data_IF_095410263184
#
_entry.id   IF_095410263184
#
_cell.length_a   1.000
_cell.length_b   1.000
_cell.length_c   1.000
_cell.angle_alpha   90.00
_cell.angle_beta   90.00
_cell.angle_gamma   90.00
#
_symmetry.space_group_name_H-M   'P 1'
#
loop_
_entity.id
_entity.type
_entity.pdbx_description
1 polymer ?
#
# COMPACT_ATOMS: atom_id res chain seq x y z
N UNK A 1 0.92 1.75 -19.23
CA UNK A 1 1.29 3.26 -18.25
C UNK A 1 3.38 2.30 -18.83
N UNK A 2 4.42 3.07 -19.26
CA UNK A 2 5.36 2.39 -18.86
C UNK A 2 5.61 2.88 -17.35
N UNK A 3 5.96 2.07 -16.81
CA UNK A 3 6.51 2.35 -15.52
C UNK A 3 7.71 3.00 -15.09
N UNK A 4 7.96 3.89 -14.37
CA UNK A 4 8.07 4.99 -14.12
C UNK A 4 9.18 4.66 -13.43
N UNK A 5 9.23 3.71 -12.46
CA UNK A 5 10.37 3.29 -11.47
C UNK A 5 11.89 2.72 -12.74
N UNK A 6 11.39 1.87 -13.21
CA UNK A 6 12.54 0.82 -14.01
C UNK A 6 12.46 1.36 -15.31
N UNK A 7 11.24 1.80 -16.20
CA UNK A 7 11.36 1.88 -17.41
C UNK A 7 11.19 1.08 -18.80
N UNK A 8 11.56 -0.54 -17.92
CA UNK A 8 11.70 -1.61 -19.18
C UNK A 8 10.02 -1.95 -19.54
N UNK A 9 8.92 -1.92 -18.81
CA UNK A 9 7.84 -2.61 -18.78
C UNK A 9 6.44 -1.29 -18.79
N UNK A 10 5.53 -2.44 -19.79
CA UNK A 10 4.26 -1.23 -19.31
C UNK A 10 3.54 -2.14 -18.39
N UNK A 11 2.98 -1.45 -17.43
CA UNK A 11 2.08 -1.67 -16.41
C UNK A 11 1.28 -2.24 -16.60
N UNK A 12 0.36 -3.40 -16.02
CA UNK A 12 -0.93 -4.54 -16.21
C UNK A 12 -1.58 -4.24 -14.80
N UNK A 13 -3.27 -3.83 -15.51
CA UNK A 13 -4.14 -4.13 -13.93
C UNK A 13 -3.96 -4.98 -12.99
N UNK A 14 -3.77 -5.38 -11.93
CA UNK A 14 -3.34 -6.73 -11.12
C UNK A 14 -4.20 -6.11 -9.43
N UNK A 15 -3.53 -6.69 -8.45
CA UNK A 15 -3.98 -6.41 -7.18
C UNK A 15 -2.65 -6.65 -6.08
N UNK A 16 -1.98 -5.87 -5.50
CA UNK A 16 -1.09 -5.64 -4.36
C UNK A 16 -1.69 -5.50 -3.00
N UNK A 17 -0.96 -6.04 -2.28
CA UNK A 17 -1.14 -5.40 -0.55
C UNK A 17 0.04 -4.23 -0.13
N UNK A 18 -1.18 -3.17 0.74
CA UNK A 18 -0.20 -2.06 0.98
C UNK A 18 -0.07 -2.04 2.43
N UNK A 19 0.71 -1.86 2.96
CA UNK A 19 1.17 -1.44 4.29
C UNK A 19 0.99 -0.09 4.90
N UNK A 20 -0.06 0.71 5.90
CA UNK A 20 -0.02 1.81 6.34
C UNK A 20 0.57 2.44 7.71
N UNK A 21 1.42 3.03 7.90
CA UNK A 21 2.16 3.22 9.18
C UNK A 21 1.93 4.63 9.98
N UNK A 22 1.56 4.62 11.03
CA UNK A 22 1.52 5.83 11.77
C UNK A 22 1.33 5.88 13.29
N UNK A 23 2.27 6.19 13.94
CA UNK A 23 1.96 6.04 15.05
C UNK A 23 1.87 4.57 15.99
N UNK A 24 1.02 4.33 16.39
CA UNK A 24 1.13 3.08 16.78
C UNK A 24 0.00 2.02 15.81
N UNK A 25 -0.62 2.68 14.63
CA UNK A 25 -1.42 2.37 13.78
C UNK A 25 -0.36 1.35 12.94
N UNK A 26 -0.54 0.32 12.57
CA UNK A 26 0.02 -0.62 11.52
C UNK A 26 -1.34 -1.37 11.19
N UNK A 27 -1.51 -0.72 9.65
CA UNK A 27 -2.70 -1.46 8.93
C UNK A 27 -2.47 -1.74 7.11
N UNK A 28 -2.19 -2.93 7.17
CA UNK A 28 -2.58 -3.95 6.21
C UNK A 28 -3.84 -3.96 5.32
N UNK A 29 -3.64 -3.66 4.24
CA UNK A 29 -4.92 -3.90 3.61
C UNK A 29 -4.33 -4.32 1.86
N UNK A 30 -5.13 -5.88 1.94
CA UNK A 30 -4.56 -6.70 0.69
C UNK A 30 -5.85 -6.50 -0.40
N UNK A 31 -5.71 -7.05 -1.66
CA UNK A 31 -6.27 -6.99 -2.77
C UNK A 31 -6.77 -5.86 -3.16
N UNK A 32 -5.78 -4.67 -3.15
CA UNK A 32 -5.55 -3.39 -3.33
C UNK A 32 -5.40 -3.41 -5.00
N UNK A 33 -6.09 -2.95 -5.88
CA UNK A 33 -6.40 -2.80 -7.37
C UNK A 33 -5.53 -1.36 -7.38
N UNK A 34 -4.79 -2.36 -8.71
CA UNK A 34 -3.26 -1.42 -8.98
C UNK A 34 -2.93 -1.83 -10.37
N UNK A 35 -2.33 -1.01 -11.01
CA UNK A 35 -1.61 -1.64 -11.61
C UNK A 35 0.15 -1.80 -11.27
N UNK A 36 0.73 -2.78 -12.38
CA UNK A 36 1.37 -3.34 -11.83
C UNK A 36 2.52 -3.74 -12.71
N UNK A 37 4.09 -3.51 -12.05
CA UNK A 37 4.92 -3.79 -13.75
C UNK A 37 5.30 -4.50 -13.40
N UNK A 38 5.29 -5.82 -14.38
CA UNK A 38 5.43 -7.42 -14.44
C UNK A 38 6.83 -7.45 -14.58
N UNK A 39 7.93 -6.47 -14.86
CA UNK A 39 9.16 -6.39 -15.09
C UNK A 39 10.23 -6.31 -13.59
N UNK A 40 9.41 -5.59 -12.59
CA UNK A 40 10.26 -4.78 -11.45
C UNK A 40 9.32 -4.96 -10.16
N UNK A 41 7.81 -5.47 -10.32
CA UNK A 41 7.00 -5.33 -9.12
C UNK A 41 5.92 -3.92 -8.63
N UNK A 42 6.50 -3.07 -9.50
CA UNK A 42 6.08 -1.79 -8.74
C UNK A 42 4.58 -1.63 -9.39
N UNK A 43 4.21 -1.51 -7.61
CA UNK A 43 2.76 -1.33 -8.01
C UNK A 43 2.08 0.49 -8.08
N UNK A 44 1.16 0.71 -8.53
CA UNK A 44 1.02 2.20 -8.66
C UNK A 44 -0.62 1.93 -8.93
N UNK A 45 -1.23 2.42 -7.63
CA UNK A 45 -2.65 2.79 -7.23
C UNK A 45 -3.23 3.71 -7.59
N UNK A 46 -4.68 4.05 -8.21
CA UNK A 46 -5.03 5.03 -8.53
C UNK A 46 -5.16 6.42 -7.44
N UNK A 47 -5.79 7.72 -7.99
CA UNK A 47 -6.47 8.53 -6.68
C UNK A 47 -7.42 8.21 -5.76
N UNK A 48 -8.19 7.78 -6.39
CA UNK A 48 -9.65 7.22 -5.73
C UNK A 48 -9.84 6.20 -5.20
N UNK A 49 -8.31 5.03 -5.42
CA UNK A 49 -8.27 3.84 -4.29
C UNK A 49 -7.22 4.32 -3.29
N UNK A 50 -6.23 5.28 -3.62
CA UNK A 50 -5.00 6.06 -2.17
C UNK A 50 -5.97 7.23 -1.39
N UNK A 51 -7.04 7.70 -1.99
CA UNK A 51 -7.82 8.33 -1.16
C UNK A 51 -8.77 7.60 0.02
N UNK A 52 -9.38 6.73 -0.85
CA UNK A 52 -10.14 5.72 -0.26
C UNK A 52 -8.96 4.98 1.49
N UNK A 53 -7.88 4.38 0.94
CA UNK A 53 -7.00 3.91 1.83
C UNK A 53 -6.63 4.81 2.92
N UNK A 54 -5.66 6.16 2.73
CA UNK A 54 -5.47 6.89 3.33
C UNK A 54 -7.02 7.44 4.53
N UNK A 55 -8.15 7.34 4.04
CA UNK A 55 -9.28 7.68 4.54
C UNK A 55 -9.51 6.44 6.07
N UNK A 56 -9.35 5.78 5.34
CA UNK A 56 -9.64 4.37 6.47
C UNK A 56 -8.73 4.79 7.24
N UNK A 57 -7.22 4.52 7.07
CA UNK A 57 -6.54 4.61 7.81
C UNK A 57 -6.33 6.09 9.13
N UNK A 58 -6.71 6.82 8.36
CA UNK A 58 -6.71 8.19 9.59
C UNK A 58 -7.86 7.89 10.21
N UNK A 59 -9.18 7.26 9.82
CA UNK A 59 -10.22 6.98 11.18
C UNK A 59 -9.70 6.18 11.91
N UNK A 60 -9.11 5.44 11.49
CA UNK A 60 -8.59 4.22 12.49
C UNK A 60 -7.31 4.69 13.53
N UNK A 61 -6.35 5.44 12.91
CA UNK A 61 -5.51 6.24 13.50
C UNK A 61 -6.37 7.03 14.97
N UNK A 62 -7.40 7.95 14.18
CA UNK A 62 -7.79 8.65 15.13
C UNK A 62 -9.22 7.94 16.51
N UNK A 63 -9.23 6.71 16.10
CA UNK A 63 -9.94 5.87 16.99
C UNK A 63 -9.15 5.05 18.11
N UNK A 64 -7.88 5.47 17.77
CA UNK A 64 -6.57 4.69 18.72
C UNK A 64 -6.79 3.00 18.92
N UNK A 65 -7.24 2.75 17.49
CA UNK A 65 -6.41 1.13 17.12
C UNK A 65 -5.59 0.91 17.47
N UNK A 66 -5.47 -0.12 18.21
CA UNK A 66 -3.74 -0.92 18.57
C UNK A 66 -4.32 -2.32 17.46
N UNK A 67 -3.05 -1.85 16.34
CA UNK A 67 -2.71 -3.04 16.00
C UNK A 67 -1.46 -3.74 16.48
N UNK A 68 -1.24 -5.28 16.67
CA UNK A 68 -0.03 -5.68 17.07
C UNK A 68 1.05 -6.03 16.05
N UNK A 69 1.46 -4.58 15.68
CA UNK A 69 2.74 -5.55 14.86
C UNK A 69 4.08 -5.64 15.35
N UNK A 70 4.17 -6.85 15.50
CA UNK A 70 5.87 -7.46 15.95
C UNK A 70 7.42 -7.19 15.05
N UNK A 71 8.06 -6.55 15.65
CA UNK A 71 8.95 -6.00 15.16
C UNK A 71 9.93 -7.29 14.87
N UNK A 72 10.39 -7.55 14.15
CA UNK A 72 11.54 -8.58 14.30
C UNK A 72 12.62 -8.26 15.03
N UNK A 73 12.92 -8.53 16.13
CA UNK A 73 13.84 -8.03 16.83
C UNK A 73 14.98 -7.17 16.44
N UNK A 74 15.17 -5.96 16.52
CA UNK A 74 16.23 -4.64 16.22
C UNK A 74 17.40 -5.03 17.24
N UNK A 75 18.63 -5.53 16.50
CA UNK A 75 19.41 -5.50 17.21
C UNK A 75 20.49 -4.67 17.56
#
# INVERSE_FOLDING_TARGET
MRCFLCNQAETVPGATSVLLERGHLSLTVTDVPARICPNCGEAYADETVTANLLRQAEQMAKAGTKVEAREYGKS
#
